data_IF_485444319009
#
_entry.id   IF_485444319009
#
_cell.length_a   1.000
_cell.length_b   1.000
_cell.length_c   1.000
_cell.angle_alpha   90.00
_cell.angle_beta   90.00
_cell.angle_gamma   90.00
#
_symmetry.space_group_name_H-M   'P 1'
#
loop_
_entity.id
_entity.type
_entity.pdbx_description
1 polymer ?
#
# COMPACT_ATOMS: atom_id res chain seq x y z
N UNK A 1 5.34 7.99 -17.84
CA UNK A 1 5.08 6.53 -17.34
C UNK A 1 5.47 5.61 -17.81
N UNK A 2 6.60 4.32 -16.82
CA UNK A 2 6.75 3.09 -17.81
C UNK A 2 6.18 2.18 -17.85
N UNK A 3 6.41 1.63 -19.39
CA UNK A 3 5.25 1.29 -20.22
C UNK A 3 6.16 -0.95 -19.99
N UNK A 4 5.41 -1.52 -19.77
CA UNK A 4 5.95 -3.09 -20.09
C UNK A 4 5.69 -3.84 -21.02
N UNK A 5 5.93 -4.96 -21.71
CA UNK A 5 5.30 -5.52 -22.63
C UNK A 5 4.81 -6.61 -22.27
N UNK A 6 3.26 -7.36 -22.40
CA UNK A 6 2.77 -8.26 -22.29
C UNK A 6 3.00 -9.28 -23.66
N UNK A 7 3.16 -10.85 -23.20
CA UNK A 7 3.79 -11.60 -23.85
C UNK A 7 3.76 -13.38 -23.18
N UNK A 8 3.05 -14.14 -23.97
CA UNK A 8 2.92 -15.43 -23.87
C UNK A 8 4.34 -16.14 -23.33
N UNK A 9 4.66 -16.86 -22.44
CA UNK A 9 5.30 -17.88 -21.50
C UNK A 9 4.87 -19.65 -21.11
N UNK A 10 5.43 -19.81 -22.34
CA UNK A 10 4.58 -21.64 -22.32
C UNK A 10 2.79 -21.21 -21.94
N UNK A 11 2.13 -21.86 -21.07
CA UNK A 11 0.77 -21.38 -21.08
C UNK A 11 0.46 -20.10 -20.32
N UNK A 12 0.91 -19.53 -19.73
CA UNK A 12 0.99 -18.43 -18.88
C UNK A 12 0.85 -17.22 -20.04
N UNK A 13 0.22 -15.94 -19.39
CA UNK A 13 0.76 -14.41 -19.52
C UNK A 13 1.80 -14.46 -18.85
N UNK A 14 3.03 -13.17 -19.05
CA UNK A 14 4.21 -12.86 -18.83
C UNK A 14 4.26 -11.69 -18.93
N UNK A 15 4.39 -10.00 -17.34
CA UNK A 15 4.73 -9.15 -18.39
C UNK A 15 6.44 -8.75 -17.85
N UNK A 16 6.91 -8.07 -18.66
CA UNK A 16 8.36 -7.69 -18.74
C UNK A 16 8.60 -6.16 -17.84
N UNK A 17 8.83 -6.21 -16.90
CA UNK A 17 8.79 -4.81 -16.67
C UNK A 17 10.33 -4.58 -16.57
N UNK A 18 10.46 -3.11 -17.13
CA UNK A 18 11.50 -2.22 -17.06
C UNK A 18 12.27 -1.94 -15.98
N UNK A 19 13.50 -1.99 -15.71
CA UNK A 19 14.19 -1.68 -14.67
C UNK A 19 14.16 -0.92 -13.60
N UNK A 20 13.35 0.49 -14.35
CA UNK A 20 13.00 1.82 -13.83
C UNK A 20 12.21 1.01 -12.94
N UNK A 21 10.99 0.03 -12.98
CA UNK A 21 9.75 -0.26 -12.02
C UNK A 21 10.18 -1.90 -11.64
N UNK A 22 11.05 -2.60 -11.32
CA UNK A 22 11.45 -3.22 -11.37
C UNK A 22 11.71 -3.79 -9.58
N UNK A 23 11.05 -5.01 -9.19
CA UNK A 23 11.18 -5.04 -7.78
C UNK A 23 12.29 -5.25 -7.30
N UNK A 24 12.71 -4.89 -6.08
CA UNK A 24 14.16 -5.00 -5.09
C UNK A 24 14.50 -6.63 -5.36
N UNK A 25 15.67 -6.75 -4.93
CA UNK A 25 16.55 -7.97 -5.02
C UNK A 25 15.69 -8.75 -3.59
N UNK A 26 15.27 -9.98 -4.25
CA UNK A 26 15.07 -11.06 -3.07
C UNK A 26 13.39 -11.05 -3.38
N UNK A 27 12.67 -9.98 -4.01
CA UNK A 27 10.55 -10.31 -4.08
C UNK A 27 11.00 -11.62 -5.10
N UNK A 28 10.41 -12.75 -4.74
CA UNK A 28 10.28 -14.05 -6.01
C UNK A 28 9.04 -14.36 -6.00
N UNK A 29 7.72 -14.13 -5.37
CA UNK A 29 6.96 -14.26 -4.83
C UNK A 29 5.74 -13.10 -5.27
N UNK A 30 4.60 -12.75 -5.49
CA UNK A 30 3.81 -11.84 -5.34
C UNK A 30 2.23 -12.17 -5.28
N UNK A 31 1.11 -11.33 -4.95
CA UNK A 31 -0.14 -11.51 -5.10
C UNK A 31 -0.54 -10.26 -5.85
N UNK A 32 -1.91 -10.78 -7.00
CA UNK A 32 -1.97 -10.05 -8.10
C UNK A 32 -3.78 -9.95 -7.67
N UNK A 33 -3.99 -8.84 -7.41
CA UNK A 33 -5.40 -8.14 -7.40
C UNK A 33 -5.57 -7.68 -8.93
N UNK A 34 -7.21 -8.56 -9.26
CA UNK A 34 -7.57 -8.14 -10.02
C UNK A 34 -9.11 -6.93 -10.18
N UNK A 35 -8.68 -5.73 -10.42
CA UNK A 35 -9.52 -4.59 -10.47
C UNK A 35 -10.09 -4.38 -11.68
N UNK A 36 -11.45 -4.93 -12.32
CA UNK A 36 -12.10 -4.80 -13.67
C UNK A 36 -10.38 -5.32 -14.68
N UNK A 37 -10.47 -4.31 -15.28
CA UNK A 37 -9.38 -4.62 -16.23
C UNK A 37 -7.64 -4.14 -15.68
N UNK A 38 -7.87 -3.53 -14.52
CA UNK A 38 -6.10 -3.20 -13.96
C UNK A 38 -5.82 -4.69 -13.16
N UNK A 39 -4.64 -5.01 -13.26
CA UNK A 39 -3.75 -5.51 -12.08
C UNK A 39 -3.45 -5.07 -11.29
N UNK A 40 -3.00 -5.22 -9.97
CA UNK A 40 -2.57 -4.64 -8.72
C UNK A 40 -1.52 -5.45 -8.16
N UNK A 41 -0.29 -5.42 -8.55
CA UNK A 41 0.71 -6.37 -8.44
C UNK A 41 1.77 -6.23 -6.90
N UNK A 42 1.47 -6.62 -5.62
CA UNK A 42 2.33 -6.04 -4.61
C UNK A 42 3.40 -7.53 -4.13
N UNK A 43 4.11 -7.35 -3.54
CA UNK A 43 4.95 -8.83 -2.90
C UNK A 43 3.89 -9.29 -1.48
N UNK A 44 3.83 -10.60 -1.67
CA UNK A 44 3.28 -11.75 -0.98
C UNK A 44 3.23 -11.04 0.60
N UNK A 45 1.78 -11.34 1.07
CA UNK A 45 1.87 -10.62 2.17
C UNK A 45 1.96 -9.30 2.59
N UNK A 46 2.50 -8.01 1.36
CA UNK A 46 1.89 -6.81 1.74
C UNK A 46 0.55 -6.11 0.87
N UNK A 47 0.15 -7.15 0.50
CA UNK A 47 -1.37 -7.29 -0.49
C UNK A 47 -2.12 -6.33 1.32
N UNK A 48 -3.14 -5.41 0.68
CA UNK A 48 -4.59 -5.32 1.38
C UNK A 48 -5.18 -6.31 1.91
N UNK A 49 -5.79 -6.75 0.86
CA UNK A 49 -6.36 -7.63 0.82
C UNK A 49 -6.18 -8.81 1.70
N UNK A 50 -4.63 -9.57 1.17
CA UNK A 50 -3.92 -10.13 2.31
C UNK A 50 -4.26 -10.26 3.77
N UNK A 51 -3.44 -8.46 3.83
CA UNK A 51 -3.87 -8.07 5.83
C UNK A 51 -4.73 -7.97 6.32
N UNK A 52 -6.03 -8.32 5.60
CA UNK A 52 -7.76 -7.74 6.67
C UNK A 52 -7.75 -9.57 6.32
N UNK A 53 -7.14 -10.42 5.74
CA UNK A 53 -7.75 -11.67 5.31
C UNK A 53 -7.09 -12.54 6.81
N UNK A 54 -5.74 -12.09 7.05
CA UNK A 54 -4.97 -12.74 8.02
C UNK A 54 -5.32 -12.39 9.81
N UNK A 55 -4.89 -13.19 10.60
CA UNK A 55 -5.07 -13.58 11.76
C UNK A 55 -5.34 -11.74 12.02
N UNK A 56 -6.42 -11.68 13.10
CA UNK A 56 -6.51 -10.45 13.56
C UNK A 56 -5.83 -10.34 15.37
N UNK A 57 -5.57 -9.04 15.78
CA UNK A 57 -5.37 -8.92 17.09
C UNK A 57 -6.23 -9.59 18.37
N UNK A 58 -5.51 -9.67 18.99
CA UNK A 58 -6.47 -10.85 20.70
C UNK A 58 -7.26 -9.17 20.85
N UNK A 59 -8.80 -9.70 21.39
CA UNK A 59 -9.87 -8.78 21.78
C UNK A 59 -9.61 -7.74 22.93
N UNK A 60 -8.41 -7.93 23.48
CA UNK A 60 -7.94 -6.77 24.47
C UNK A 60 -6.99 -6.15 23.60
N UNK A 61 -6.40 -6.09 22.50
CA UNK A 61 -5.69 -5.20 22.02
C UNK A 61 -5.93 -3.79 21.61
N UNK A 62 -5.18 -2.86 22.46
CA UNK A 62 -5.41 -1.54 22.14
C UNK A 62 -6.66 -1.19 22.96
N UNK A 63 -7.08 -1.88 24.07
CA UNK A 63 -8.66 -1.55 24.31
C UNK A 63 -8.94 0.00 24.87
N UNK A 64 -7.98 0.45 25.39
CA UNK A 64 -8.29 2.06 25.92
C UNK A 64 -6.96 2.31 24.98
N UNK A 65 -6.87 3.74 24.51
CA UNK A 65 -6.43 4.40 23.83
C UNK A 65 -5.63 5.47 25.33
N UNK A 66 -5.00 5.89 25.86
CA UNK A 66 -4.50 6.95 26.33
C UNK A 66 -4.33 8.26 25.22
N UNK A 67 -5.35 9.31 24.79
CA UNK A 67 -5.83 10.58 24.27
C UNK A 67 -5.76 11.35 25.73
N UNK A 68 -4.55 12.33 25.37
CA UNK A 68 -4.87 13.45 26.75
C UNK A 68 -5.96 14.47 25.83
N UNK A 69 -6.10 15.45 26.13
CA UNK A 69 -6.79 16.59 26.23
C UNK A 69 -6.45 17.43 25.08
N UNK A 70 -6.90 18.09 23.79
CA UNK A 70 -6.51 19.15 23.03
C UNK A 70 -5.42 19.91 23.50
N UNK A 71 -4.60 20.47 23.22
CA UNK A 71 -3.76 21.64 23.26
C UNK A 71 -4.15 22.86 22.64
N UNK A 72 -4.16 23.92 24.07
CA UNK A 72 -5.01 25.15 24.02
C UNK A 72 -3.22 25.64 23.01
N UNK A 73 -4.12 26.39 22.02
CA UNK A 73 -2.99 27.27 21.03
C UNK A 73 -3.50 28.90 21.06
N UNK A 74 -2.58 29.90 21.28
CA UNK A 74 -2.98 30.94 21.13
C UNK A 74 -3.75 31.44 19.14
N UNK A 75 -4.90 31.88 18.72
CA UNK A 75 -4.92 32.08 17.31
C UNK A 75 -4.18 33.36 16.61
N UNK A 76 -3.01 33.19 16.61
CA UNK A 76 -2.48 34.16 15.60
C UNK A 76 -3.20 34.83 15.13
N UNK A 77 -3.91 36.20 15.73
CA UNK A 77 -4.66 37.53 14.67
C UNK A 77 -3.34 37.85 14.06
N UNK A 78 -3.17 37.66 12.61
CA UNK A 78 -1.99 38.44 11.57
C UNK A 78 -2.51 40.49 11.92
N UNK A 79 -2.35 40.85 12.53
CA UNK A 79 -2.27 42.03 12.38
C UNK A 79 -2.37 42.93 11.01
N UNK A 80 -3.74 42.96 10.63
CA UNK A 80 -3.48 43.66 9.36
C UNK A 80 -2.96 45.22 9.40
N UNK A 81 -2.00 45.11 9.25
CA UNK A 81 -0.91 46.24 9.53
C UNK A 81 -1.12 47.15 7.58
N UNK A 82 -2.13 48.03 7.89
CA UNK A 82 -2.27 49.23 6.80
C UNK A 82 -0.89 49.86 6.47
#
# INVERSE_FOLDING_TARGET
MEQGAVFQSNRSQAIRLPRAVAFPEGVKLVDVVVHGRTRIITPVGESWDGWFDSEGVTPDFMAQREQPADQEREAEERARAT
#
